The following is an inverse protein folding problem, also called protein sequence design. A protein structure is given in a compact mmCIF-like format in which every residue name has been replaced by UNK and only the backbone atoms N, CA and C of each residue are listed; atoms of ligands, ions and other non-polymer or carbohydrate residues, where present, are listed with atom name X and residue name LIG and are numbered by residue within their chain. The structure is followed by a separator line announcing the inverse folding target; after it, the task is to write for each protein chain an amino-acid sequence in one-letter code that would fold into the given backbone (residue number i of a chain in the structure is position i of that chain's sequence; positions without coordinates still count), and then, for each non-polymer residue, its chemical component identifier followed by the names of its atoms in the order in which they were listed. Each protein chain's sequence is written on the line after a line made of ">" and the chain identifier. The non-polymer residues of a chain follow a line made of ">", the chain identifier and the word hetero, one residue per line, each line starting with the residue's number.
data_IF_503977986604
#
_entry.id   IF_503977986604
#
_cell.length_a   1.000
_cell.length_b   1.000
_cell.length_c   1.000
_cell.angle_alpha   90.00
_cell.angle_beta   90.00
_cell.angle_gamma   90.00
#
_symmetry.space_group_name_H-M   'P 1'
#
loop_
_entity.id
_entity.type
_entity.pdbx_description
1 polymer ?
#
# COMPACT_ATOMS: atom_id res chain seq x y z
N UNK A 1 2.42 -0.26 -11.79
CA UNK A 1 4.18 0.16 -12.42
C UNK A 1 4.47 0.91 -10.87
N UNK A 2 4.16 2.01 -10.84
CA UNK A 2 5.19 2.59 -9.95
C UNK A 2 4.78 2.30 -8.34
N UNK A 3 3.48 1.57 -7.70
CA UNK A 3 3.40 1.03 -6.59
C UNK A 3 4.37 -0.25 -6.18
N UNK A 4 4.68 -0.85 -7.55
CA UNK A 4 5.54 -1.91 -7.15
C UNK A 4 6.93 -1.17 -6.97
N UNK A 5 7.24 -0.61 -8.15
CA UNK A 5 8.97 -0.22 -7.95
C UNK A 5 9.08 0.43 -6.37
N UNK A 6 8.07 1.47 -5.50
CA UNK A 6 8.00 1.90 -4.36
C UNK A 6 8.31 0.12 -3.31
N UNK A 7 7.55 -0.61 -3.66
CA UNK A 7 7.42 -1.42 -2.88
C UNK A 7 8.94 -2.10 -2.63
N UNK A 8 9.55 -2.09 -3.75
CA UNK A 8 10.85 -2.50 -3.83
C UNK A 8 11.58 -2.19 -3.35
N UNK A 9 11.73 -0.98 -3.31
CA UNK A 9 12.65 -0.03 -2.90
C UNK A 9 12.41 0.06 -1.03
N UNK A 10 11.24 0.19 -0.74
CA UNK A 10 10.95 -0.16 0.63
C UNK A 10 10.93 -1.25 1.56
N UNK A 11 10.96 -2.28 0.72
CA UNK A 11 11.70 -3.64 1.11
C UNK A 11 13.08 -3.70 1.11
N UNK A 12 13.87 -2.80 0.55
CA UNK A 12 15.39 -2.65 0.70
C UNK A 12 15.46 -1.88 2.06
N UNK A 13 15.22 -0.71 2.11
CA UNK A 13 14.57 0.06 3.56
C UNK A 13 14.61 -0.54 4.74
N UNK A 14 13.55 -2.08 4.22
CA UNK A 14 13.41 -2.50 5.59
C UNK A 14 11.92 -2.27 6.37
N UNK A 15 11.03 -1.55 5.57
CA UNK A 15 9.73 -1.59 5.70
C UNK A 15 8.96 -3.14 5.62
N UNK A 16 8.13 -3.22 6.97
CA UNK A 16 7.48 -4.40 6.30
C UNK A 16 6.35 -4.44 6.08
N UNK A 17 5.55 -5.58 5.63
CA UNK A 17 4.92 -5.24 4.88
C UNK A 17 3.20 -5.26 5.58
N UNK A 18 3.46 -5.78 6.82
CA UNK A 18 2.80 -5.23 7.63
C UNK A 18 2.71 -3.43 8.22
N UNK A 19 3.74 -2.82 8.45
CA UNK A 19 4.09 -1.62 8.61
C UNK A 19 3.30 -0.69 7.36
N UNK A 20 3.10 -1.94 5.91
CA UNK A 20 2.27 -1.13 4.99
C UNK A 20 1.06 -1.58 5.04
N UNK A 21 0.47 -1.69 5.70
CA UNK A 21 -1.01 -2.57 5.74
C UNK A 21 -1.44 -1.66 6.84
N UNK A 22 -0.49 -1.29 8.43
CA UNK A 22 -1.14 -0.22 8.88
C UNK A 22 -1.05 1.17 8.31
N UNK A 23 0.17 1.66 6.95
CA UNK A 23 -0.37 2.88 6.46
C UNK A 23 -1.94 2.66 5.93
N UNK A 24 -2.11 1.68 4.96
CA UNK A 24 -3.22 1.50 4.18
C UNK A 24 -4.89 1.90 5.23
N UNK A 25 -4.81 1.40 6.59
CA UNK A 25 -5.87 1.13 7.50
C UNK A 25 -5.87 2.79 7.74
N UNK A 26 -4.64 3.47 7.87
CA UNK A 26 -4.73 4.80 8.24
C UNK A 26 -5.49 6.05 6.84
N UNK A 27 -5.00 5.36 6.57
CA UNK A 27 -5.52 6.03 4.88
C UNK A 27 -7.31 6.01 4.16
N UNK A 28 -7.25 4.66 4.53
CA UNK A 28 -8.92 4.07 4.88
C UNK A 28 -9.80 4.99 5.80
N UNK A 29 -9.08 5.07 7.20
CA UNK A 29 -9.89 5.78 8.21
C UNK A 29 -9.76 7.04 7.83
N UNK A 30 -8.76 7.75 7.39
CA UNK A 30 -9.03 9.61 6.62
C UNK A 30 -9.92 9.51 5.80
N UNK A 31 -10.20 8.51 4.70
CA UNK A 31 -11.16 8.84 3.66
C UNK A 31 -12.73 8.20 4.07
N UNK A 32 -12.85 7.60 5.01
CA UNK A 32 -13.95 7.76 5.98
C UNK A 32 -14.36 8.85 6.43
N UNK A 33 -13.27 9.47 6.86
CA UNK A 33 -13.53 10.12 8.32
C UNK A 33 -13.96 11.67 7.17
N UNK A 34 -13.19 12.14 5.98
CA UNK A 34 -13.55 13.02 5.23
C UNK A 34 -14.95 13.28 4.68
N UNK A 35 -15.24 12.10 4.60
CA UNK A 35 -16.65 11.71 3.80
C UNK A 35 -17.77 11.68 4.84
N UNK A 36 -17.33 11.63 6.33
CA UNK A 36 -18.34 11.91 7.42
C UNK A 36 -18.41 13.08 7.74
N UNK A 37 -17.74 13.89 7.51
CA UNK A 37 -17.70 15.67 7.76
C UNK A 37 -17.76 16.39 7.00
N UNK A 38 -17.39 16.30 5.35
CA UNK A 38 -18.03 16.61 4.25
C UNK A 38 -18.44 15.72 3.01
N UNK A 39 -19.21 15.05 3.37
CA UNK A 39 -20.36 14.31 2.53
C UNK A 39 -20.48 14.96 0.94
N UNK A 40 -20.29 16.20 0.90
CA UNK A 40 -20.69 16.51 -0.66
C UNK A 40 -19.43 17.10 -1.43
N UNK A 41 -18.37 17.12 -0.95
CA UNK A 41 -16.89 17.10 -1.28
C UNK A 41 -16.39 15.69 -1.61
N UNK A 42 -16.67 14.64 -0.52
CA UNK A 42 -16.52 13.17 -0.56
C UNK A 42 -17.28 12.12 -0.59
N UNK A 43 -18.03 12.46 -1.41
CA UNK A 43 -19.50 10.73 -1.83
C UNK A 43 -18.71 10.02 -1.71
N UNK A 44 -19.61 8.73 -1.48
CA UNK A 44 -19.61 7.69 -0.85
C UNK A 44 -18.43 7.16 -2.22
N UNK A 45 -19.43 7.41 -3.70
CA UNK A 45 -18.51 6.92 -4.98
C UNK A 45 -16.91 7.21 -4.65
N UNK A 46 -16.56 8.93 -4.20
CA UNK A 46 -15.22 8.80 -3.93
C UNK A 46 -14.51 7.83 -2.62
N UNK A 47 -15.29 7.18 -1.54
CA UNK A 47 -14.73 6.44 -0.58
C UNK A 47 -14.47 4.98 -1.78
N UNK A 48 -15.41 4.26 -2.19
CA UNK A 48 -15.52 3.20 -3.15
C UNK A 48 -14.12 3.27 -3.47
N UNK A 49 -13.93 4.26 -4.63
CA UNK A 49 -12.71 4.28 -5.63
C UNK A 49 -11.92 4.32 -4.94
N UNK A 50 -11.56 5.33 -3.60
CA UNK A 50 -10.43 5.16 -3.17
C UNK A 50 -10.14 4.14 -2.50
N UNK A 51 -10.92 3.28 -1.57
CA UNK A 51 -10.88 2.24 -0.82
C UNK A 51 -10.39 0.88 -2.12
N UNK A 52 -10.61 1.02 -3.23
CA UNK A 52 -10.26 -0.07 -4.72
C UNK A 52 -8.84 0.07 -4.83
N UNK A 53 -8.47 1.16 -4.99
CA UNK A 53 -7.23 1.23 -5.22
C UNK A 53 -6.18 1.48 -4.30
N UNK A 54 -6.47 1.92 -2.80
CA UNK A 54 -5.71 1.53 -2.02
C UNK A 54 -5.20 0.58 -1.44
N UNK A 55 -6.18 -0.58 -1.44
CA UNK A 55 -6.09 -1.70 -1.86
C UNK A 55 -4.73 -2.84 -3.11
N UNK A 56 -5.55 -2.24 -3.74
CA UNK A 56 -4.33 -2.32 -4.98
C UNK A 56 -3.19 -1.99 -5.19
N UNK A 57 -2.76 -0.82 -4.43
CA UNK A 57 -1.49 0.32 -4.11
C UNK A 57 -0.58 -1.07 -3.30
N UNK A 58 -1.18 -1.46 -2.51
CA UNK A 58 -0.53 -2.08 -1.07
C UNK A 58 -0.29 -3.70 -2.11
N UNK A 59 -0.91 -4.05 -2.86
CA UNK A 59 -1.23 -5.11 -3.74
C UNK A 59 -0.07 -5.12 -4.32
N UNK A 60 0.38 -4.22 -4.60
CA UNK A 60 1.24 -3.78 -5.63
C UNK A 60 2.58 -3.66 -5.15
N UNK A 61 2.57 -3.33 -4.00
CA UNK A 61 3.55 -2.55 -3.42
C UNK A 61 4.54 -4.22 -2.56
N UNK A 62 3.38 -4.76 -2.02
CA UNK A 62 3.81 -6.02 -1.46
C UNK A 62 4.68 -7.15 -2.60
N UNK A 63 4.05 -7.37 -3.83
CA UNK A 63 4.49 -7.83 -4.79
C UNK A 63 6.03 -7.27 -4.91
N UNK A 64 6.52 -6.02 -5.41
CA UNK A 64 7.63 -5.45 -5.14
C UNK A 64 8.60 -5.94 -3.84
N UNK A 65 8.50 -5.68 -2.95
CA UNK A 65 8.78 -6.43 -1.35
C UNK A 65 9.01 -7.70 -1.28
N UNK A 66 7.95 -8.30 -1.68
CA UNK A 66 8.77 -9.51 -2.42
C UNK A 66 9.86 -10.09 -3.17
N UNK A 67 9.43 -9.89 -4.27
CA UNK A 67 10.46 -9.42 -5.40
C UNK A 67 12.26 -9.14 -4.53
N UNK A 68 11.97 -7.82 -3.76
CA UNK A 68 13.31 -7.92 -3.12
C UNK A 68 13.93 -8.65 -2.37
N UNK A 69 13.01 -9.51 -1.43
CA UNK A 69 13.14 -10.33 -0.48
C UNK A 69 13.20 -11.85 -1.22
N UNK A 70 13.25 -12.22 -2.19
CA UNK A 70 13.47 -13.24 -3.08
C UNK A 70 15.22 -13.08 -4.10
N UNK A 71 15.35 -11.70 -4.12
CA UNK A 71 16.71 -11.35 -4.38
C UNK A 71 17.55 -11.51 -3.66
N UNK A 72 17.44 -11.04 -2.63
CA UNK A 72 18.14 -11.54 -0.35
C UNK A 72 18.65 -12.61 -0.72
N UNK A 73 17.73 -13.86 -1.24
CA UNK A 73 17.54 -15.47 -0.64
C UNK A 73 18.20 -15.90 -1.98
N UNK A 74 18.29 -15.49 -3.20
CA UNK A 74 18.83 -16.24 -4.21
C UNK A 74 20.67 -15.06 -3.70
N UNK A 75 20.85 -14.14 -3.54
CA UNK A 75 22.36 -13.83 -3.10
C UNK A 75 22.97 -14.36 -2.18
N UNK A 76 22.22 -14.75 -1.23
CA UNK A 76 22.84 -15.61 0.30
C UNK A 76 23.77 -16.93 -0.65
N UNK A 77 25.32 -17.08 -0.27
CA UNK A 77 25.58 -18.44 -0.94
C UNK A 77 25.62 -19.25 0.12
N UNK A 78 25.38 -20.39 -1.13
CA UNK A 78 25.80 -21.80 -1.11
C UNK A 78 27.73 -21.85 -0.87
#
# INVERSE_FOLDING_TARGET
>A
RIAKQVGERWGKDGVTAASLEDMRDLMLHLVTHYHKKYAELFPLGIVESSTRTLHWIVDMMKKGMQREADKKKKAAPH
#
